data_IF_676760019103
#
_entry.id   IF_676760019103
#
_cell.length_a   1.000
_cell.length_b   1.000
_cell.length_c   1.000
_cell.angle_alpha   90.00
_cell.angle_beta   90.00
_cell.angle_gamma   90.00
#
_symmetry.space_group_name_H-M   'P 1'
#
loop_
_entity.id
_entity.type
_entity.pdbx_description
1 polymer ?
#
# COMPACT_ATOMS: atom_id res chain seq x y z
N UNK A 1 -12.18 -16.63 -21.60
CA UNK A 1 -13.31 -15.23 -21.10
C UNK A 1 -14.37 -15.51 -20.15
N UNK A 2 -14.10 -15.28 -19.06
CA UNK A 2 -15.44 -15.56 -18.21
C UNK A 2 -16.03 -13.67 -18.15
N UNK A 3 -17.14 -13.75 -18.92
CA UNK A 3 -17.41 -12.30 -19.72
C UNK A 3 -17.92 -11.92 -18.13
N UNK A 4 -17.21 -10.49 -17.68
CA UNK A 4 -17.57 -9.51 -16.52
C UNK A 4 -18.97 -9.86 -16.52
N UNK A 5 -19.91 -10.20 -15.04
CA UNK A 5 -21.36 -10.77 -14.97
C UNK A 5 -21.32 -9.20 -14.40
N UNK A 6 -22.51 -8.51 -14.66
CA UNK A 6 -22.39 -7.37 -13.92
C UNK A 6 -23.73 -7.84 -12.76
N UNK A 7 -24.32 -9.03 -12.92
CA UNK A 7 -25.01 -9.70 -12.05
C UNK A 7 -23.93 -9.80 -10.72
N UNK A 8 -22.73 -10.31 -11.06
CA UNK A 8 -21.77 -10.46 -9.55
C UNK A 8 -21.88 -9.91 -8.47
N UNK A 9 -21.98 -10.49 -7.35
CA UNK A 9 -22.35 -9.66 -6.09
C UNK A 9 -20.98 -9.30 -5.45
N UNK A 10 -20.96 -8.05 -5.65
CA UNK A 10 -19.44 -7.44 -4.90
C UNK A 10 -19.31 -6.50 -3.64
N UNK A 11 -18.51 -6.82 -2.43
CA UNK A 11 -18.75 -5.40 -1.99
C UNK A 11 -17.48 -4.78 -2.02
N UNK A 12 -18.30 -3.10 -2.07
CA UNK A 12 -17.17 -2.35 -1.79
C UNK A 12 -17.00 -1.72 -0.37
N UNK A 13 -15.58 -1.21 -0.08
CA UNK A 13 -15.45 -0.47 1.45
C UNK A 13 -14.56 0.46 0.71
N UNK A 14 -14.83 1.95 1.44
CA UNK A 14 -13.84 2.96 1.73
C UNK A 14 -13.98 3.83 3.09
N UNK A 15 -12.95 4.49 3.54
CA UNK A 15 -13.57 5.24 4.93
C UNK A 15 -14.10 6.04 4.01
N UNK A 16 -14.33 7.34 5.91
CA UNK A 16 -14.89 8.77 5.21
C UNK A 16 -13.01 9.44 5.03
N UNK A 17 -12.68 10.29 3.74
CA UNK A 17 -11.61 10.69 3.52
C UNK A 17 -11.96 12.47 3.17
N UNK A 18 -11.06 12.93 3.43
CA UNK A 18 -10.52 14.31 3.43
C UNK A 18 -9.08 14.74 2.56
N UNK A 19 -9.18 15.04 1.14
CA UNK A 19 -8.43 15.78 0.70
C UNK A 19 -8.01 17.15 0.37
N UNK A 20 -6.86 16.94 0.58
CA UNK A 20 -6.36 18.66 0.04
C UNK A 20 -5.50 19.48 1.27
N UNK A 21 -4.84 20.49 1.25
CA UNK A 21 -3.57 21.06 1.67
C UNK A 21 -4.51 21.49 3.38
N UNK A 22 -4.21 21.12 4.48
CA UNK A 22 -4.29 21.56 5.61
C UNK A 22 -5.39 20.13 6.00
N UNK A 23 -5.79 19.55 5.13
CA UNK A 23 -6.30 18.15 5.59
C UNK A 23 -5.94 17.65 7.33
N UNK A 24 -4.81 17.82 7.84
CA UNK A 24 -3.76 17.09 8.82
C UNK A 24 -4.20 18.23 10.40
N UNK A 25 -4.46 19.27 9.94
CA UNK A 25 -5.28 20.12 10.54
C UNK A 25 -6.56 19.89 11.09
N UNK A 26 -7.23 19.04 10.89
CA UNK A 26 -8.30 18.82 11.01
C UNK A 26 -8.41 17.03 12.01
N UNK A 27 -7.40 17.05 12.36
CA UNK A 27 -6.99 15.42 13.45
C UNK A 27 -7.74 16.25 14.49
N UNK A 28 -8.16 17.20 15.13
CA UNK A 28 -8.24 17.34 16.35
C UNK A 28 -10.06 17.18 16.53
N UNK A 29 -10.16 18.09 15.06
CA UNK A 29 -11.56 17.69 14.90
C UNK A 29 -12.57 16.52 14.69
N UNK A 30 -11.67 16.01 13.73
CA UNK A 30 -11.84 14.40 13.62
C UNK A 30 -11.95 13.56 15.06
N UNK A 31 -11.35 13.40 15.62
CA UNK A 31 -11.05 12.57 16.82
C UNK A 31 -12.22 13.41 17.92
N UNK A 32 -12.29 14.55 17.77
CA UNK A 32 -13.70 15.62 18.58
C UNK A 32 -15.04 14.70 18.25
N UNK A 33 -15.07 14.85 16.75
CA UNK A 33 -16.53 14.40 15.89
C UNK A 33 -16.53 12.74 16.45
N UNK A 34 -15.88 12.01 16.71
CA UNK A 34 -15.59 10.63 17.09
C UNK A 34 -16.11 10.49 18.54
N UNK A 35 -15.89 11.82 19.25
CA UNK A 35 -16.33 11.49 20.91
C UNK A 35 -15.01 11.04 21.98
N UNK A 36 -14.21 11.05 21.09
CA UNK A 36 -12.97 10.61 21.64
C UNK A 36 -11.84 11.48 22.39
N UNK A 37 -11.43 11.37 23.57
CA UNK A 37 -11.05 11.98 24.16
C UNK A 37 -9.27 11.43 24.62
N UNK A 38 -8.67 10.62 24.86
CA UNK A 38 -7.60 10.48 24.96
C UNK A 38 -6.70 9.04 23.50
N UNK A 39 -6.54 9.52 22.38
CA UNK A 39 -6.27 9.10 21.23
C UNK A 39 -4.21 8.50 21.71
N UNK A 40 -4.11 7.16 21.12
CA UNK A 40 -2.54 6.63 21.16
C UNK A 40 -1.94 7.62 19.78
N UNK A 41 -1.78 8.56 19.92
CA UNK A 41 -0.78 8.72 17.98
C UNK A 41 0.69 8.01 17.79
N UNK A 42 0.25 7.47 16.65
CA UNK A 42 1.20 6.46 16.76
C UNK A 42 1.92 7.17 15.35
N UNK A 43 3.30 7.03 15.01
CA UNK A 43 4.14 7.43 14.20
C UNK A 43 5.19 6.71 14.23
N UNK A 44 6.26 7.49 13.39
CA UNK A 44 7.79 6.77 13.31
C UNK A 44 9.02 8.05 13.40
N UNK A 45 10.37 7.89 13.54
CA UNK A 45 11.21 8.65 13.87
C UNK A 45 11.52 9.87 12.60
N UNK A 46 11.24 9.62 11.42
CA UNK A 46 11.20 10.51 10.57
C UNK A 46 10.38 11.18 10.44
N UNK A 47 8.66 10.66 10.59
CA UNK A 47 8.17 11.44 10.79
C UNK A 47 7.84 12.67 11.31
N UNK A 48 8.43 12.11 12.70
CA UNK A 48 8.82 13.00 14.02
C UNK A 48 10.44 14.32 13.81
N UNK A 49 11.11 13.72 13.39
CA UNK A 49 12.06 14.84 12.49
C UNK A 49 11.87 15.64 11.24
N UNK A 50 10.68 15.35 10.59
CA UNK A 50 9.72 16.43 9.37
C UNK A 50 9.11 17.34 10.28
N UNK A 51 8.69 17.30 11.50
CA UNK A 51 7.43 18.02 12.16
C UNK A 51 6.45 17.92 12.10
N UNK A 52 5.82 16.75 10.70
CA UNK A 52 4.71 16.79 10.34
C UNK A 52 3.93 16.26 12.05
N UNK A 53 4.24 15.38 12.38
CA UNK A 53 3.52 14.98 13.98
C UNK A 53 3.10 16.29 14.64
N UNK A 54 4.03 16.54 14.94
CA UNK A 54 3.72 18.74 15.93
C UNK A 54 2.61 19.06 15.21
N UNK A 55 2.29 19.09 13.73
CA UNK A 55 1.43 19.74 13.26
C UNK A 55 -0.03 19.51 13.83
N UNK A 56 0.24 17.64 13.66
CA UNK A 56 -0.83 17.13 14.33
C UNK A 56 -1.33 16.77 15.58
N UNK A 57 -0.30 16.93 16.27
CA UNK A 57 -0.78 17.25 17.85
C UNK A 57 -0.78 18.73 18.25
N UNK A 58 -0.87 19.69 17.49
CA UNK A 58 -1.48 21.13 17.60
C UNK A 58 -2.51 21.34 17.02
N UNK A 59 -3.09 20.55 16.37
CA UNK A 59 -4.49 20.17 16.08
C UNK A 59 -4.93 19.35 17.03
N UNK A 60 -4.83 18.81 17.91
CA UNK A 60 -5.30 18.31 19.12
C UNK A 60 -5.77 19.21 20.61
N UNK A 61 -4.29 19.37 20.45
CA UNK A 61 -4.05 20.47 21.58
C UNK A 61 -5.41 21.57 21.68
N UNK A 62 -5.25 22.22 20.02
CA UNK A 62 -6.06 23.76 19.92
C UNK A 62 -7.68 22.79 20.91
N UNK A 63 -8.28 21.69 20.16
CA UNK A 63 -9.66 20.81 20.55
C UNK A 63 -9.27 20.46 22.13
N UNK A 64 -8.50 20.67 22.94
CA UNK A 64 -8.27 20.70 24.62
C UNK A 64 -8.22 18.89 24.51
N UNK A 65 -7.68 18.30 22.97
CA UNK A 65 -7.49 16.59 23.40
C UNK A 65 -6.40 16.32 23.74
N UNK A 66 -6.02 15.35 25.29
CA UNK A 66 -4.86 14.53 25.94
C UNK A 66 -4.45 13.56 24.74
N UNK A 67 -3.26 13.61 24.58
CA UNK A 67 -2.86 12.29 23.87
C UNK A 67 -1.58 11.55 24.60
N UNK A 68 -1.41 10.41 24.11
CA UNK A 68 -0.28 9.30 24.36
C UNK A 68 0.57 9.26 23.10
N UNK A 69 1.89 9.35 23.55
CA UNK A 69 2.96 9.24 22.31
C UNK A 69 2.90 7.32 21.89
N UNK A 70 3.61 6.92 20.74
CA UNK A 70 3.94 5.79 20.07
C UNK A 70 4.73 5.64 19.11
N UNK A 71 5.73 6.21 19.16
CA UNK A 71 6.67 6.81 18.11
C UNK A 71 7.83 6.23 17.19
N UNK A 72 8.04 4.89 17.92
CA UNK A 72 9.09 3.73 17.56
C UNK A 72 8.53 2.80 16.80
N UNK A 73 8.14 3.16 15.89
CA UNK A 73 7.62 2.24 14.51
C UNK A 73 8.78 2.14 13.35
N UNK A 74 9.23 0.82 13.33
CA UNK A 74 10.16 0.71 12.44
C UNK A 74 9.44 0.44 11.00
N UNK A 75 10.21 0.38 9.91
CA UNK A 75 10.20 0.04 8.53
C UNK A 75 9.97 -1.39 8.49
N UNK A 76 8.28 -1.62 8.24
CA UNK A 76 8.42 -2.99 7.92
C UNK A 76 7.69 -3.67 9.39
N UNK A 77 6.62 -2.77 10.00
CA UNK A 77 6.09 -3.39 11.57
C UNK A 77 5.87 -4.29 11.99
N UNK A 78 6.69 -4.63 13.42
CA UNK A 78 7.03 -5.84 14.05
C UNK A 78 5.74 -5.94 14.55
N UNK A 79 5.43 -7.65 14.98
CA UNK A 79 4.67 -8.29 15.64
C UNK A 79 4.70 -7.67 17.16
N UNK A 80 5.76 -8.11 17.58
CA UNK A 80 6.01 -7.66 19.10
C UNK A 80 6.04 -6.16 18.97
N UNK A 81 6.12 -5.16 17.82
CA UNK A 81 5.98 -3.76 18.38
C UNK A 81 4.43 -3.09 18.74
N UNK A 82 3.41 -4.08 17.68
CA UNK A 82 2.24 -4.23 17.69
C UNK A 82 1.56 -3.96 19.37
N UNK A 83 2.37 -5.59 19.53
CA UNK A 83 2.20 -5.63 20.88
C UNK A 83 2.48 -4.42 22.47
N UNK A 84 3.32 -4.33 22.20
CA UNK A 84 4.41 -3.08 22.75
C UNK A 84 3.10 -2.09 22.87
N UNK A 85 2.88 -1.47 21.48
CA UNK A 85 1.49 -0.23 21.39
C UNK A 85 0.19 -0.33 21.94
N UNK A 86 0.10 -2.01 21.78
CA UNK A 86 -1.36 -2.41 22.68
C UNK A 86 -1.34 -1.96 24.16
N UNK A 87 -0.16 -2.62 24.84
CA UNK A 87 0.38 -2.35 25.85
C UNK A 87 -0.08 -1.06 26.30
N UNK A 88 0.46 0.22 25.44
CA UNK A 88 0.90 0.98 25.92
C UNK A 88 -0.60 1.86 25.64
N UNK A 89 -1.53 1.26 24.80
CA UNK A 89 -2.52 1.77 24.56
C UNK A 89 -3.36 1.54 26.04
N UNK A 90 -3.34 0.47 26.29
CA UNK A 90 -4.18 0.10 27.89
C UNK A 90 -3.54 1.13 29.20
N UNK A 91 -2.30 0.96 29.09
CA UNK A 91 -1.41 1.64 30.46
C UNK A 91 -1.75 3.27 30.48
N UNK A 92 -2.34 3.91 29.34
CA UNK A 92 -2.35 5.40 29.11
C UNK A 92 -4.06 5.09 29.22
N UNK A 93 -4.55 4.30 29.35
CA UNK A 93 -6.28 4.75 28.74
C UNK A 93 -6.87 5.91 27.79
N UNK A 94 -5.85 4.70 26.82
CA UNK A 94 -6.39 5.68 25.47
C UNK A 94 -8.11 4.85 24.95
N UNK A 95 -8.65 6.11 24.29
CA UNK A 95 -10.10 5.60 23.67
C UNK A 95 -10.09 5.45 22.02
N UNK A 96 -9.17 5.81 21.79
CA UNK A 96 -8.88 6.03 20.23
C UNK A 96 -7.28 6.02 19.75
N UNK A 97 -7.14 5.90 18.06
CA UNK A 97 -5.58 5.77 17.55
C UNK A 97 -5.87 7.13 16.67
N UNK A 98 -4.34 7.34 16.75
CA UNK A 98 -4.33 9.02 15.13
C UNK A 98 -2.87 8.53 14.85
N UNK A 99 -3.21 7.61 13.53
CA UNK A 99 -1.90 7.12 13.02
C UNK A 99 -1.37 8.33 11.80
N UNK A 100 0.16 8.52 12.19
CA UNK A 100 0.42 9.80 11.16
C UNK A 100 2.03 8.96 10.63
N UNK A 101 1.74 8.53 9.62
CA UNK A 101 3.09 8.52 8.68
C UNK A 101 2.66 7.70 7.42
N UNK A 102 3.58 6.94 7.24
CA UNK A 102 3.75 5.76 5.92
C UNK A 102 2.93 4.20 6.35
N UNK A 103 2.47 3.74 5.42
CA UNK A 103 2.05 2.87 5.57
C UNK A 103 2.58 1.68 6.81
N UNK A 104 3.44 1.64 7.44
CA UNK A 104 4.18 1.02 8.54
C UNK A 104 3.57 1.61 9.85
N UNK A 105 2.85 2.93 9.98
CA UNK A 105 2.89 3.20 11.00
C UNK A 105 1.05 3.15 11.01
N UNK A 106 0.75 3.31 10.15
CA UNK A 106 -1.03 2.88 10.06
C UNK A 106 -0.88 1.45 10.47
N UNK A 107 -0.83 0.08 9.48
CA UNK A 107 -0.32 -1.07 9.81
C UNK A 107 -0.09 -1.29 11.08
N UNK A 108 1.14 -0.47 11.67
CA UNK A 108 0.88 -1.02 13.64
C UNK A 108 -0.44 -0.27 14.27
N UNK A 109 -0.76 0.68 14.06
CA UNK A 109 -1.87 1.31 14.33
C UNK A 109 -3.32 0.06 14.11
N UNK A 110 -3.38 -0.04 12.96
CA UNK A 110 -4.68 -1.10 12.97
C UNK A 110 -4.47 -2.25 13.74
N UNK A 111 -3.04 -2.88 13.80
CA UNK A 111 -2.55 -4.11 14.42
C UNK A 111 -3.06 -3.75 16.53
N UNK A 112 -2.57 -2.52 17.14
CA UNK A 112 -2.80 -2.11 18.20
C UNK A 112 -4.31 -2.02 18.26
N UNK A 113 -4.99 -1.65 17.58
CA UNK A 113 -6.85 -1.43 17.37
C UNK A 113 -7.38 -3.64 17.46
N UNK A 114 -6.32 -3.92 16.75
CA UNK A 114 -7.36 -5.38 16.62
C UNK A 114 -6.96 -5.92 18.28
N UNK A 115 -5.02 -5.84 18.76
CA UNK A 115 -5.14 -6.17 19.69
C UNK A 115 -5.72 -6.08 20.87
N UNK A 116 -5.92 -4.72 20.96
CA UNK A 116 -6.58 -4.39 22.00
C UNK A 116 -8.05 -4.34 22.11
N UNK A 117 -8.83 -4.82 21.07
CA UNK A 117 -10.25 -5.14 21.14
C UNK A 117 -10.19 -6.94 20.96
N UNK A 118 -9.56 -7.42 20.72
CA UNK A 118 -9.93 -9.06 20.85
C UNK A 118 -9.01 -9.37 21.92
N UNK A 119 -8.26 -8.97 22.71
CA UNK A 119 -7.57 -9.43 23.82
C UNK A 119 -5.96 -10.68 23.34
N UNK A 120 -5.58 -10.49 22.50
CA UNK A 120 -5.28 -11.51 21.60
C UNK A 120 -3.48 -11.04 21.23
N UNK A 121 -2.78 -12.22 20.66
CA UNK A 121 -1.90 -11.98 20.08
C UNK A 121 -2.09 -11.75 18.72
N UNK A 122 -1.45 -10.26 17.68
CA UNK A 122 -1.21 -10.01 16.70
C UNK A 122 -1.42 -11.46 15.88
N UNK A 123 -0.54 -12.26 15.77
CA UNK A 123 -0.08 -13.41 14.83
C UNK A 123 -1.78 -14.61 14.34
N UNK A 124 -2.39 -14.15 15.74
CA UNK A 124 -3.40 -15.23 15.66
C UNK A 124 -4.64 -14.55 14.57
N UNK A 125 -4.62 -13.53 14.00
CA UNK A 125 -5.28 -12.78 12.81
C UNK A 125 -4.95 -13.18 11.23
N UNK A 126 -3.78 -13.58 11.27
CA UNK A 126 -3.48 -13.82 10.42
C UNK A 126 -4.39 -14.37 9.07
N UNK A 127 -4.75 -13.93 7.99
CA UNK A 127 -6.02 -14.39 6.93
C UNK A 127 -7.29 -13.00 6.66
N UNK A 128 -8.15 -13.97 5.92
CA UNK A 128 -9.64 -13.01 6.09
C UNK A 128 -10.53 -13.16 6.76
N UNK A 129 -11.06 -12.21 7.55
CA UNK A 129 -11.82 -12.08 8.01
C UNK A 129 -12.33 -12.78 9.69
N UNK A 130 -10.69 -12.71 10.19
CA UNK A 130 -10.35 -13.82 11.49
C UNK A 130 -10.36 -12.70 12.65
N UNK A 131 -10.68 -11.62 12.36
CA UNK A 131 -11.10 -10.09 13.28
C UNK A 131 -12.35 -10.46 13.73
N UNK A 132 -12.59 -10.42 15.25
CA UNK A 132 -14.03 -10.19 15.42
C UNK A 132 -14.37 -9.55 16.08
N UNK A 133 -13.88 -8.64 16.83
CA UNK A 133 -14.29 -7.52 17.65
C UNK A 133 -13.48 -6.13 16.92
N UNK A 134 -14.12 -5.10 16.40
CA UNK A 134 -13.72 -4.12 15.43
C UNK A 134 -12.91 -3.21 16.38
N UNK A 135 -11.87 -2.75 16.03
CA UNK A 135 -11.01 -1.60 16.83
C UNK A 135 -11.53 -0.69 17.33
N UNK A 136 -10.71 0.30 18.17
CA UNK A 136 -11.30 1.43 18.42
C UNK A 136 -11.22 2.76 17.46
N UNK A 137 -11.17 3.48 17.40
CA UNK A 137 -12.09 5.26 16.62
C UNK A 137 -10.51 5.79 15.86
N UNK A 138 -10.00 5.00 14.50
CA UNK A 138 -8.85 5.13 14.46
C UNK A 138 -9.32 6.17 13.12
N UNK A 139 -8.13 7.10 13.29
CA UNK A 139 -7.98 8.22 12.13
C UNK A 139 -6.69 8.06 11.61
N UNK A 140 -6.51 8.12 10.43
CA UNK A 140 -5.39 7.80 9.72
C UNK A 140 -4.96 9.30 8.50
N UNK A 141 -3.38 9.45 8.75
CA UNK A 141 -3.22 10.94 8.18
C UNK A 141 -1.68 11.04 7.55
N UNK A 142 -1.63 10.63 6.14
CA UNK A 142 -0.88 9.75 5.43
C UNK A 142 0.65 10.74 4.89
N UNK A 143 1.69 10.00 5.44
CA UNK A 143 2.88 11.16 4.78
C UNK A 143 3.90 10.57 3.96
N UNK A 144 3.05 9.95 2.99
CA UNK A 144 3.97 8.89 1.72
C UNK A 144 2.29 8.93 0.79
N UNK A 145 2.50 8.85 -0.39
CA UNK A 145 2.00 8.35 -1.48
C UNK A 145 2.22 7.46 -2.04
N UNK A 146 1.74 6.24 -1.31
CA UNK A 146 1.75 5.24 -1.96
C UNK A 146 1.32 3.81 -1.42
N UNK A 147 1.77 3.47 0.09
CA UNK A 147 0.72 2.33 0.62
C UNK A 147 -0.56 2.14 0.77
N UNK A 148 -1.44 3.64 0.84
CA UNK A 148 -2.98 3.93 0.98
C UNK A 148 -3.02 2.95 2.17
N UNK A 149 -2.74 2.71 2.94
CA UNK A 149 -3.15 1.77 4.17
C UNK A 149 -3.97 2.81 5.18
N UNK A 150 -4.05 3.86 4.91
CA UNK A 150 -5.32 5.11 4.84
C UNK A 150 -6.59 4.98 4.33
N UNK A 151 -6.81 4.01 3.40
CA UNK A 151 -7.79 3.63 3.07
C UNK A 151 -8.05 2.37 2.73
N UNK A 152 -7.38 1.58 3.01
CA UNK A 152 -6.99 0.12 2.78
C UNK A 152 -7.62 -0.77 4.13
N UNK A 153 -8.60 -2.04 3.65
CA UNK A 153 -8.49 -2.82 4.83
C UNK A 153 -7.93 -3.96 4.95
N UNK A 154 -6.33 -3.70 4.43
CA UNK A 154 -5.33 -4.60 4.88
C UNK A 154 -4.90 -4.21 6.21
N UNK A 155 -3.54 -4.90 6.59
CA UNK A 155 -3.06 -4.68 8.15
C UNK A 155 -1.79 -5.97 7.92
N UNK A 156 -0.87 -4.91 7.09
CA UNK A 156 0.85 -6.09 7.11
C UNK A 156 1.66 -5.60 8.01
N UNK A 157 2.14 -7.25 8.73
CA UNK A 157 2.88 -7.16 9.89
C UNK A 157 3.56 -8.04 9.82
N UNK A 158 5.19 -7.81 10.12
CA UNK A 158 5.85 -9.10 10.49
C UNK A 158 6.02 -9.68 11.69
N UNK A 159 5.48 -11.01 10.96
CA UNK A 159 6.13 -12.02 12.14
C UNK A 159 7.49 -12.78 12.10
N UNK A 160 8.29 -12.02 13.74
CA UNK A 160 10.06 -11.99 13.90
C UNK A 160 9.97 -13.28 14.41
N UNK A 161 8.99 -14.02 13.91
CA UNK A 161 9.33 -15.77 14.49
C UNK A 161 9.61 -16.97 13.12
N UNK A 162 8.71 -16.42 12.46
CA UNK A 162 8.66 -16.79 10.62
C UNK A 162 9.72 -16.39 9.80
N UNK A 163 9.93 -15.02 10.24
CA UNK A 163 10.73 -14.29 8.82
C UNK A 163 9.90 -13.75 7.81
N UNK A 164 8.22 -13.68 8.21
CA UNK A 164 7.61 -13.84 6.36
C UNK A 164 6.35 -12.18 7.77
N UNK A 165 5.95 -11.39 6.08
CA UNK A 165 4.82 -10.55 6.52
C UNK A 165 3.45 -11.45 6.57
N UNK A 166 2.56 -10.92 7.65
CA UNK A 166 1.66 -11.54 7.60
C UNK A 166 0.62 -10.87 6.92
N UNK A 167 -0.53 -11.19 5.98
CA UNK A 167 -1.70 -10.20 5.62
C UNK A 167 -2.83 -10.41 6.66
N UNK A 168 -3.55 -9.34 7.15
CA UNK A 168 -4.50 -9.66 8.05
C UNK A 168 -5.62 -8.72 7.24
N UNK A 169 -6.34 -9.31 6.63
CA UNK A 169 -7.74 -8.76 6.28
C UNK A 169 -8.89 -8.75 6.65
N UNK A 170 -9.16 -7.49 6.63
CA UNK A 170 -10.85 -6.71 7.41
C UNK A 170 -11.61 -5.61 7.50
N UNK A 171 -12.88 -6.10 7.29
CA UNK A 171 -13.45 -4.70 7.02
C UNK A 171 -13.46 -3.87 8.00
N UNK A 172 -13.45 -4.26 9.24
CA UNK A 172 -13.22 -3.62 10.58
C UNK A 172 -12.20 -2.51 10.70
N UNK A 173 -10.82 -2.89 9.87
CA UNK A 173 -9.65 -2.18 10.37
C UNK A 173 -9.41 -1.32 9.44
N UNK A 174 -10.59 -1.01 8.34
CA UNK A 174 -10.91 0.30 7.47
C UNK A 174 -11.19 1.35 8.43
N UNK A 175 -10.03 2.52 8.45
CA UNK A 175 -9.87 3.54 9.12
C UNK A 175 -11.47 4.16 9.65
N UNK A 176 -11.65 5.35 10.52
CA UNK A 176 -13.53 5.95 10.40
C UNK A 176 -13.14 6.88 9.38
N UNK A 177 -11.84 7.65 9.14
CA UNK A 177 -11.28 8.82 8.74
C UNK A 177 -9.91 8.66 8.20
N UNK A 178 -9.67 9.21 6.88
CA UNK A 178 -8.52 9.51 6.03
C UNK A 178 -8.00 11.14 6.02
N UNK A 179 -7.40 11.74 6.79
CA UNK A 179 -7.45 13.10 6.56
C UNK A 179 -6.12 13.33 5.24
N UNK A 180 -5.97 13.48 4.00
CA UNK A 180 -5.01 13.10 3.11
C UNK A 180 -4.66 14.46 2.68
N UNK A 181 -3.76 14.89 3.04
CA UNK A 181 -2.60 16.31 3.06
C UNK A 181 -1.68 16.08 2.23
N UNK A 182 -1.28 15.99 0.77
CA UNK A 182 -0.24 16.18 0.25
C UNK A 182 1.18 17.37 0.45
N UNK A 183 0.51 18.15 1.62
CA UNK A 183 1.83 18.74 2.03
C UNK A 183 2.59 18.13 2.57
N UNK A 184 2.30 16.89 3.64
CA UNK A 184 3.23 15.82 4.56
C UNK A 184 3.56 15.24 3.24
N UNK A 185 3.69 15.13 2.07
CA UNK A 185 4.67 14.64 1.19
C UNK A 185 6.13 15.55 0.91
N UNK A 186 5.80 16.40 1.08
CA UNK A 186 6.99 17.30 0.64
C UNK A 186 8.20 17.24 1.45
N UNK A 187 8.59 16.50 2.12
CA UNK A 187 9.97 15.97 2.78
C UNK A 187 10.29 14.81 2.16
N UNK A 188 9.23 14.00 1.71
CA UNK A 188 9.82 13.04 0.53
C UNK A 188 10.99 13.23 -0.27
N UNK A 189 11.97 12.64 0.55
CA UNK A 189 13.46 12.71 -0.68
C UNK A 189 12.43 12.07 -1.64
N UNK A 190 13.96 12.01 -2.78
CA UNK A 190 13.31 11.67 -3.87
C UNK A 190 13.33 9.80 -3.96
N UNK A 191 14.20 9.23 -3.37
CA UNK A 191 14.01 7.82 -3.40
C UNK A 191 12.62 7.41 -2.86
N UNK A 192 12.43 8.04 -1.56
CA UNK A 192 11.12 6.85 -1.41
C UNK A 192 9.87 7.65 -2.06
N UNK A 193 10.05 9.03 -3.10
CA UNK A 193 8.99 9.55 -3.84
C UNK A 193 8.90 8.49 -4.68
N UNK A 194 10.09 7.83 -5.23
CA UNK A 194 10.15 7.15 -6.59
C UNK A 194 9.52 5.90 -6.39
N UNK A 195 9.88 5.07 -5.32
CA UNK A 195 9.73 3.93 -4.89
C UNK A 195 7.78 3.99 -4.12
N UNK A 196 7.65 4.66 -3.73
CA UNK A 196 6.32 4.91 -3.29
C UNK A 196 5.65 5.05 -4.37
N UNK A 197 6.06 5.99 -4.99
CA UNK A 197 4.89 6.45 -6.53
C UNK A 197 4.92 5.10 -7.21
N UNK A 198 5.82 4.22 -7.77
CA UNK A 198 5.90 3.13 -8.22
C UNK A 198 5.27 1.89 -7.34
N UNK A 199 5.48 1.55 -6.13
CA UNK A 199 4.29 1.10 -5.46
C UNK A 199 2.77 1.38 -5.77
N UNK A 200 2.24 2.16 -5.57
CA UNK A 200 0.99 2.83 -5.67
C UNK A 200 0.94 2.29 -7.38
N UNK A 201 1.50 2.77 -8.38
CA UNK A 201 1.50 2.41 -9.65
C UNK A 201 0.98 0.70 -9.60
N UNK A 202 2.42 -0.05 -8.77
CA UNK A 202 1.72 -1.52 -8.42
C UNK A 202 0.26 -1.93 -8.33
N UNK A 203 0.09 -1.47 -7.23
CA UNK A 203 -1.37 -1.75 -6.56
C UNK A 203 -2.74 -1.39 -7.63
N UNK A 204 -2.43 -0.06 -8.38
CA UNK A 204 -3.34 0.22 -9.59
C UNK A 204 -3.81 -1.09 -10.97
N UNK A 205 -2.29 -0.89 -11.00
CA UNK A 205 -2.23 -1.77 -12.30
C UNK A 205 -2.57 -3.79 -11.80
N UNK A 206 -2.22 -4.09 -10.34
CA UNK A 206 -2.39 -5.43 -10.21
C UNK A 206 -4.36 -5.84 -9.53
N UNK A 207 -4.99 -4.24 -9.09
CA UNK A 207 -5.75 -4.33 -8.73
C UNK A 207 -6.67 -4.19 -10.35
N UNK A 208 -6.49 -3.30 -11.14
CA UNK A 208 -7.26 -3.47 -12.43
C UNK A 208 -6.88 -4.72 -12.84
N UNK A 209 -5.79 -5.84 -13.33
CA UNK A 209 -5.83 -6.87 -14.11
C UNK A 209 -6.41 -8.02 -12.89
N UNK A 210 -6.79 -7.96 -12.06
CA UNK A 210 -7.10 -8.73 -10.35
C UNK A 210 -8.02 -9.62 -11.62
N UNK A 211 -8.05 -11.02 -10.70
CA UNK A 211 -9.48 -11.81 -11.25
C UNK A 211 -10.70 -11.53 -9.96
N UNK A 212 -10.22 -10.57 -8.97
CA UNK A 212 -11.58 -9.81 -8.22
C UNK A 212 -11.76 -8.81 -8.64
N UNK A 213 -11.37 -8.26 -9.79
CA UNK A 213 -11.97 -6.50 -10.29
C UNK A 213 -13.17 -6.61 -10.44
N UNK A 214 -13.81 -5.14 -10.45
CA UNK A 214 -15.26 -4.73 -10.63
C UNK A 214 -15.11 -3.29 -11.75
N UNK A 215 -16.36 -3.23 -12.15
CA UNK A 215 -16.26 -2.33 -12.62
C UNK A 215 -16.28 -0.50 -12.02
N UNK A 216 -16.62 -0.62 -10.32
CA UNK A 216 -16.05 0.17 -9.66
C UNK A 216 -14.90 0.78 -9.50
N UNK A 217 -14.05 -0.85 -8.84
CA UNK A 217 -12.59 -0.69 -8.73
C UNK A 217 -11.60 -0.73 -10.15
N UNK A 218 -12.47 -0.37 -11.34
CA UNK A 218 -12.10 -0.38 -12.44
C UNK A 218 -11.33 1.19 -12.68
N UNK A 219 -12.76 1.87 -12.24
CA UNK A 219 -12.65 3.34 -12.21
C UNK A 219 -11.72 4.08 -11.53
N UNK A 220 -11.24 3.32 -10.21
CA UNK A 220 -10.08 4.16 -9.78
C UNK A 220 -9.18 3.96 -10.18
N UNK A 221 -8.42 2.06 -10.23
CA UNK A 221 -7.28 1.83 -10.95
C UNK A 221 -6.93 2.50 -12.37
N UNK A 222 -7.58 2.77 -12.93
CA UNK A 222 -7.19 3.63 -14.19
C UNK A 222 -7.23 5.11 -14.03
N UNK A 223 -7.75 5.48 -13.08
CA UNK A 223 -7.37 7.20 -12.91
C UNK A 223 -6.51 6.94 -12.69
N UNK A 224 -6.10 6.41 -11.46
CA UNK A 224 -4.74 6.34 -10.38
C UNK A 224 -3.40 5.82 -11.40
N UNK A 225 -3.74 4.94 -12.19
CA UNK A 225 -2.39 4.95 -13.38
C UNK A 225 -2.13 6.14 -14.30
N UNK A 226 -3.02 6.95 -14.95
CA UNK A 226 -3.37 8.05 -15.49
C UNK A 226 -2.36 8.73 -14.43
N UNK A 227 -2.96 9.12 -13.16
CA UNK A 227 -2.75 10.22 -12.28
C UNK A 227 -1.02 10.05 -11.82
N UNK A 228 -0.34 9.18 -11.77
CA UNK A 228 0.78 8.29 -11.15
C UNK A 228 1.88 8.35 -12.27
N UNK A 229 1.29 8.02 -13.65
CA UNK A 229 2.32 8.31 -15.14
C UNK A 229 2.60 9.85 -14.89
N UNK A 230 1.24 10.60 -15.05
CA UNK A 230 1.20 11.89 -14.81
C UNK A 230 2.32 12.42 -14.10
N UNK A 231 2.44 12.57 -12.89
CA UNK A 231 2.79 13.54 -11.74
C UNK A 231 3.81 13.02 -11.34
N UNK A 232 4.30 11.51 -10.99
CA UNK A 232 5.29 11.00 -10.52
C UNK A 232 6.83 11.96 -10.62
N UNK A 233 6.76 11.95 -12.19
CA UNK A 233 8.68 12.66 -12.60
C UNK A 233 8.56 13.95 -12.10
N UNK A 234 7.49 14.86 -12.48
CA UNK A 234 7.16 16.51 -11.52
C UNK A 234 7.57 16.26 -10.27
N UNK A 235 6.92 14.99 -9.26
CA UNK A 235 6.60 15.35 -8.21
C UNK A 235 8.53 14.55 -7.75
N UNK A 236 9.25 14.18 -8.56
CA UNK A 236 10.91 13.65 -8.66
C UNK A 236 11.84 14.70 -8.59
N UNK A 237 11.31 15.49 -9.57
CA UNK A 237 12.06 16.82 -10.15
C UNK A 237 11.83 17.80 -9.00
N UNK A 238 10.72 17.93 -8.67
CA UNK A 238 10.53 19.44 -7.25
C UNK A 238 9.66 18.54 -6.73
N UNK A 239 10.19 17.87 -5.47
CA UNK A 239 9.93 17.54 -4.24
C UNK A 239 9.16 18.60 -3.32
N UNK A 240 8.89 19.74 -4.01
CA UNK A 240 8.27 20.63 -2.81
C UNK A 240 6.64 21.07 -4.02
N UNK A 241 7.09 20.65 -4.97
CA UNK A 241 5.45 20.70 -6.21
C UNK A 241 4.42 20.29 -5.50
N UNK A 242 3.69 21.50 -4.71
CA UNK A 242 2.31 20.91 -4.12
C UNK A 242 1.26 20.11 -5.08
N UNK A 243 1.41 21.03 -6.61
CA UNK A 243 0.51 19.51 -7.35
C UNK A 243 0.93 18.80 -7.89
N UNK A 244 2.31 18.69 -8.13
CA UNK A 244 2.55 17.13 -8.47
C UNK A 244 2.36 16.31 -7.20
N UNK A 245 2.73 16.67 -5.78
CA UNK A 245 2.23 15.67 -4.14
C UNK A 245 1.02 15.26 -4.67
N UNK A 246 0.22 17.01 -4.65
CA UNK A 246 -1.27 16.45 -5.01
C UNK A 246 -1.73 14.99 -5.76
N UNK A 247 -1.31 15.68 -6.90
CA UNK A 247 -1.85 14.68 -8.17
C UNK A 247 -0.91 13.01 -7.54
N UNK A 248 0.03 13.21 -7.18
CA UNK A 248 0.79 11.65 -6.75
C UNK A 248 -0.10 11.11 -5.50
N UNK A 249 -0.86 12.11 -4.41
CA UNK A 249 -1.46 11.18 -3.77
C UNK A 249 -2.86 10.79 -3.66
N UNK A 250 -3.13 11.67 -4.64
CA UNK A 250 -4.93 11.25 -4.92
C UNK A 250 -4.79 10.34 -6.08
N UNK A 251 -3.48 9.80 -6.73
CA UNK A 251 -3.25 8.72 -7.56
C UNK A 251 -3.06 7.44 -6.46
N UNK A 252 -2.44 7.17 -5.63
CA UNK A 252 -2.08 6.48 -4.20
C UNK A 252 -3.98 6.38 -3.88
N UNK A 253 -4.47 7.36 -3.60
CA UNK A 253 -5.66 7.32 -2.85
C UNK A 253 -6.56 6.45 -3.66
N UNK A 254 -6.42 6.65 -4.81
CA UNK A 254 -7.24 5.83 -5.87
C UNK A 254 -6.61 4.55 -6.26
N UNK A 255 -5.45 3.90 -6.56
CA UNK A 255 -4.83 2.74 -6.37
C UNK A 255 -5.17 1.89 -4.99
N UNK A 256 -5.22 2.49 -3.65
CA UNK A 256 -5.81 1.99 -2.18
C UNK A 256 -7.40 1.35 -2.70
N UNK A 257 -8.04 2.64 -2.98
CA UNK A 257 -9.67 2.01 -2.91
C UNK A 257 -9.95 0.80 -4.51
N UNK A 258 -9.01 0.94 -4.85
CA UNK A 258 -9.21 -0.06 -6.21
C UNK A 258 -8.69 -1.46 -5.24
N UNK A 259 -7.28 -1.39 -4.78
CA UNK A 259 -6.37 -2.48 -4.39
C UNK A 259 -7.47 -3.40 -3.01
N UNK A 260 -7.89 -2.47 -2.08
CA UNK A 260 -8.44 -3.06 -1.38
C UNK A 260 -9.45 -3.79 -1.46
N UNK A 261 -10.28 -3.12 -2.67
CA UNK A 261 -11.74 -4.09 -2.98
C UNK A 261 -11.40 -5.02 -3.95
N UNK A 262 -10.18 -5.25 -5.09
CA UNK A 262 -9.61 -5.75 -6.03
C UNK A 262 -8.88 -6.86 -5.54
N UNK A 263 -7.58 -6.68 -4.42
CA UNK A 263 -6.40 -7.80 -4.03
C UNK A 263 -5.73 -7.26 -4.71
N UNK A 264 -4.41 -7.79 -5.01
CA UNK A 264 -3.40 -7.21 -5.66
C UNK A 264 -3.18 -8.67 -6.60
N UNK A 265 -1.54 -9.16 -6.66
CA UNK A 265 -1.25 -10.12 -7.58
C UNK A 265 -0.19 -10.73 -7.06
N UNK A 266 0.55 -11.09 -8.41
CA UNK A 266 1.77 -12.09 -7.81
C UNK A 266 3.54 -11.05 -7.63
N UNK A 267 3.09 -9.42 -8.09
CA UNK A 267 4.06 -8.65 -8.02
C UNK A 267 4.17 -8.70 -6.32
N UNK A 268 3.14 -8.34 -5.10
CA UNK A 268 2.91 -8.03 -4.11
C UNK A 268 3.22 -9.35 -3.39
N UNK A 269 2.80 -10.45 -3.87
CA UNK A 269 2.90 -11.88 -3.19
C UNK A 269 4.68 -12.22 -3.25
N UNK A 270 5.55 -11.52 -4.42
CA UNK A 270 7.22 -12.04 -4.69
C UNK A 270 7.57 -10.82 -3.62
N UNK A 271 6.69 -9.33 -3.17
CA UNK A 271 7.57 -8.60 -2.36
C UNK A 271 7.51 -8.78 -1.59
N UNK A 272 5.63 -9.50 -0.45
CA UNK A 272 6.00 -9.36 0.71
C UNK A 272 7.51 -10.94 1.08
N UNK A 273 7.85 -11.58 0.46
CA UNK A 273 8.63 -12.65 0.59
C UNK A 273 10.04 -12.13 0.82
N UNK A 274 10.33 -11.16 -0.34
CA UNK A 274 11.23 -10.20 -0.03
C UNK A 274 11.61 -9.65 0.94
N UNK A 275 10.39 -8.57 1.62
CA UNK A 275 10.56 -8.19 2.80
C UNK A 275 10.31 -8.65 4.27
N UNK A 276 9.82 -9.97 4.01
CA UNK A 276 9.91 -11.14 5.46
C UNK A 276 11.46 -11.51 5.11
N UNK A 277 12.39 -12.13 4.20
CA UNK A 277 13.36 -12.46 4.42
C UNK A 277 14.43 -12.21 4.52
N UNK A 278 14.56 -10.95 4.14
CA UNK A 278 16.06 -9.78 3.69
C UNK A 278 15.65 -8.42 4.06
N UNK A 279 14.12 -8.20 5.18
CA UNK A 279 13.26 -6.86 5.35
C UNK A 279 14.15 -5.99 4.41
N UNK A 280 13.68 -5.98 3.45
CA UNK A 280 14.04 -5.50 2.43
C UNK A 280 12.46 -4.30 2.04
N UNK A 281 12.85 -2.93 1.51
CA UNK A 281 11.95 -1.84 1.49
C UNK A 281 10.70 -2.34 0.50
N UNK A 282 9.39 -2.41 0.53
CA UNK A 282 8.39 -3.10 0.03
C UNK A 282 8.71 -2.34 -1.55
N UNK A 283 8.73 -0.95 -1.49
CA UNK A 283 8.20 -0.01 -2.96
C UNK A 283 9.19 -0.67 -3.51
N UNK A 284 10.53 -0.99 -3.45
CA UNK A 284 11.78 -1.15 -4.56
C UNK A 284 11.59 -2.34 -4.82
N UNK A 285 10.45 -3.37 -4.15
CA UNK A 285 10.87 -4.65 -4.39
C UNK A 285 9.86 -4.94 -5.62
N UNK A 286 8.52 -4.30 -5.25
CA UNK A 286 7.28 -4.17 -6.19
C UNK A 286 7.69 -3.31 -7.53
N UNK A 287 8.65 -2.33 -7.28
CA UNK A 287 9.00 -2.19 -8.68
C UNK A 287 10.20 -2.79 -9.52
N UNK A 288 10.83 -3.21 -9.02
CA UNK A 288 11.95 -4.18 -9.66
C UNK A 288 11.03 -5.12 -10.16
N UNK A 289 10.06 -5.97 -9.58
CA UNK A 289 9.30 -7.05 -10.12
C UNK A 289 8.19 -6.62 -11.37
N UNK A 290 7.54 -5.44 -11.17
CA UNK A 290 6.59 -4.85 -11.96
C UNK A 290 6.72 -5.71 -13.33
N UNK A 291 7.48 -5.33 -14.29
CA UNK A 291 7.56 -5.54 -15.27
C UNK A 291 7.72 -6.74 -15.95
N UNK A 292 8.37 -8.14 -14.87
CA UNK A 292 8.28 -9.12 -15.10
C UNK A 292 6.86 -9.80 -15.20
N UNK A 293 6.19 -9.41 -13.83
CA UNK A 293 4.95 -10.29 -13.73
C UNK A 293 4.00 -9.45 -14.40
N UNK A 294 4.07 -8.44 -15.36
CA UNK A 294 3.09 -7.60 -16.31
C UNK A 294 3.84 -8.72 -17.45
N UNK A 295 4.75 -8.86 -17.65
CA UNK A 295 5.39 -9.95 -18.80
C UNK A 295 4.59 -11.33 -18.69
N UNK A 296 4.61 -11.85 -17.65
CA UNK A 296 4.10 -13.02 -17.25
C UNK A 296 2.55 -12.84 -17.30
N UNK A 297 1.43 -12.19 -16.79
CA UNK A 297 0.43 -12.30 -16.77
C UNK A 297 -0.29 -11.87 -18.08
N UNK A 298 0.70 -11.19 -18.77
CA UNK A 298 -0.27 -10.16 -20.07
C UNK A 298 -1.08 -11.06 -20.94
N UNK A 299 -0.88 -12.51 -21.39
CA UNK A 299 -1.87 -13.09 -21.84
C UNK A 299 -2.89 -13.79 -21.04
N UNK A 300 -2.81 -14.17 -20.39
CA UNK A 300 -4.14 -13.80 -19.29
C UNK A 300 -5.09 -12.90 -19.15
N UNK A 301 -4.83 -11.75 -19.51
CA UNK A 301 -5.67 -10.36 -18.81
C UNK A 301 -5.27 -9.58 -20.28
N UNK A 302 -4.80 -10.19 -21.54
CA UNK A 302 -4.53 -8.75 -22.54
C UNK A 302 -5.25 -7.91 -22.82
N UNK A 303 -6.38 -7.62 -23.33
CA UNK A 303 -7.47 -6.97 -23.22
C UNK A 303 -7.25 -5.70 -22.17
N UNK A 304 -7.43 -6.01 -21.16
CA UNK A 304 -7.02 -5.15 -19.41
C UNK A 304 -5.27 -4.83 -19.41
N UNK A 305 -4.73 -5.85 -19.84
CA UNK A 305 -3.42 -4.74 -20.21
C UNK A 305 -3.17 -3.72 -21.53
N UNK A 306 -4.09 -3.77 -22.46
CA UNK A 306 -4.25 -3.01 -23.63
C UNK A 306 -4.25 -1.49 -22.54
N UNK A 307 -5.33 -1.43 -22.02
CA UNK A 307 -6.16 -0.40 -21.16
C UNK A 307 -5.26 -0.06 -20.22
N UNK A 308 -3.83 -0.55 -19.59
CA UNK A 308 -3.54 -0.30 -18.43
C UNK A 308 -2.05 0.62 -19.36
N UNK A 309 -1.43 -0.50 -20.74
CA UNK A 309 -0.77 0.58 -21.31
C UNK A 309 -1.43 1.78 -22.05
N UNK A 310 -3.03 1.92 -22.32
CA UNK A 310 -3.07 3.09 -22.81
C UNK A 310 -2.99 4.24 -21.80
N UNK A 311 -3.15 3.72 -20.62
CA UNK A 311 -3.76 4.52 -19.22
C UNK A 311 -2.52 5.27 -19.24
N UNK A 312 -1.19 4.56 -19.61
CA UNK A 312 0.14 4.64 -19.72
C UNK A 312 0.77 5.68 -20.74
N UNK A 313 0.08 6.04 -21.60
CA UNK A 313 0.27 6.26 -22.70
C UNK A 313 1.11 5.91 -24.04
N UNK A 314 0.82 4.24 -24.05
CA UNK A 314 1.59 3.45 -25.03
C UNK A 314 0.78 3.81 -25.82
N UNK A 315 1.34 3.37 -27.10
CA UNK A 315 0.90 3.87 -28.60
C UNK A 315 0.19 2.16 -29.27
N UNK A 316 -0.92 1.68 -29.09
CA UNK A 316 -1.73 0.90 -29.43
C UNK A 316 -2.27 0.97 -30.80
N UNK A 317 -1.70 0.87 -31.59
CA UNK A 317 -2.71 1.38 -32.78
C UNK A 317 -2.98 0.09 -33.78
N UNK A 318 -4.38 0.43 -34.35
CA UNK A 318 -5.28 -0.78 -34.87
C UNK A 318 -4.34 -2.13 -35.45
N UNK A 319 -4.43 -3.53 -35.57
CA UNK A 319 -3.75 -4.34 -36.53
C UNK A 319 -2.68 -4.96 -35.95
N UNK A 320 -1.97 -4.17 -34.78
CA UNK A 320 -0.58 -4.26 -34.21
C UNK A 320 -0.66 -5.86 -33.92
N UNK A 321 0.44 -6.57 -33.94
CA UNK A 321 0.82 -8.32 -33.71
C UNK A 321 0.32 -8.26 -32.13
N UNK A 322 -0.13 -9.14 -31.26
CA UNK A 322 -0.08 -9.55 -29.72
C UNK A 322 1.16 -9.01 -29.29
N UNK A 323 2.60 -9.49 -30.23
CA UNK A 323 3.49 -9.39 -29.43
C UNK A 323 4.09 -8.19 -29.33
N UNK A 324 3.39 -7.16 -30.50
CA UNK A 324 3.65 -5.94 -30.29
C UNK A 324 3.25 -5.27 -29.78
N UNK A 325 1.89 -5.20 -29.31
CA UNK A 325 0.73 -4.75 -28.34
C UNK A 325 1.69 -5.12 -26.85
N UNK A 326 2.09 -6.48 -26.29
CA UNK A 326 2.75 -6.64 -24.99
C UNK A 326 3.93 -5.93 -25.06
N UNK A 327 5.09 -5.11 -26.18
CA UNK A 327 6.17 -5.08 -25.69
C UNK A 327 5.65 -3.30 -25.93
N UNK A 328 4.63 -2.74 -26.37
CA UNK A 328 4.22 -1.39 -26.37
C UNK A 328 3.80 -1.12 -24.37
N UNK A 329 3.19 -2.43 -24.11
CA UNK A 329 2.70 -1.94 -22.60
C UNK A 329 3.78 -2.09 -21.70
N UNK A 330 5.14 -2.74 -21.95
CA UNK A 330 5.91 -3.51 -21.28
C UNK A 330 6.56 -1.72 -21.27
N UNK A 331 7.39 -1.59 -22.44
CA UNK A 331 8.02 -0.25 -22.46
C UNK A 331 7.41 0.78 -21.91
N UNK A 332 6.05 1.38 -21.99
CA UNK A 332 5.20 2.87 -20.86
C UNK A 332 5.49 2.23 -19.70
N UNK A 333 5.47 0.82 -19.20
CA UNK A 333 6.25 0.78 -17.63
C UNK A 333 7.22 0.96 -17.53
N UNK A 334 7.92 -0.01 -17.99
CA UNK A 334 9.38 0.56 -18.45
C UNK A 334 10.31 1.91 -18.26
N UNK A 335 9.46 2.52 -19.10
CA UNK A 335 10.01 4.06 -19.17
C UNK A 335 9.49 4.67 -17.85
N UNK A 336 8.27 4.27 -17.49
CA UNK A 336 8.31 5.55 -15.91
C UNK A 336 9.02 5.39 -14.82
N UNK A 337 9.38 3.50 -14.94
CA UNK A 337 10.24 3.13 -13.85
C UNK A 337 11.85 3.81 -14.23
N UNK A 338 12.04 4.13 -15.32
CA UNK A 338 13.43 4.67 -15.84
C UNK A 338 13.63 6.05 -15.72
N UNK A 339 12.35 6.56 -15.47
CA UNK A 339 12.11 7.86 -15.25
C UNK A 339 12.14 8.37 -13.75
N UNK A 340 11.44 6.93 -12.90
CA UNK A 340 11.78 7.57 -11.67
C UNK A 340 12.80 6.94 -11.07
N UNK A 341 14.24 6.32 -11.69
CA UNK A 341 15.48 6.42 -10.97
C UNK A 341 15.41 5.21 -10.33
N UNK A 342 14.42 4.13 -11.21
CA UNK A 342 14.59 2.40 -10.32
C UNK A 342 15.12 1.63 -11.48
N UNK A 343 16.51 1.33 -11.76
CA UNK A 343 17.11 0.67 -12.16
C UNK A 343 17.65 -0.76 -11.63
N UNK A 344 17.59 -0.79 -10.90
CA UNK A 344 18.42 -1.88 -9.49
C UNK A 344 17.59 -3.43 -9.94
N UNK A 345 18.43 -3.97 -9.91
CA UNK A 345 18.19 -5.73 -9.50
C UNK A 345 18.28 -6.32 -8.75
N UNK A 346 17.30 -7.44 -8.12
CA UNK A 346 17.69 -7.82 -6.97
C UNK A 346 18.61 -8.23 -6.44
N UNK A 347 20.17 -8.53 -7.07
CA UNK A 347 21.30 -8.45 -7.02
C UNK A 347 22.02 -7.43 -5.93
N UNK A 348 21.52 -6.24 -6.76
CA UNK A 348 21.64 -4.77 -5.85
C UNK A 348 21.13 -5.04 -4.55
N UNK A 349 19.85 -5.34 -4.19
CA UNK A 349 19.39 -5.48 -2.67
C UNK A 349 19.86 -6.61 -2.24
N UNK A 350 21.02 -7.52 -2.55
CA UNK A 350 21.99 -8.41 -1.55
C UNK A 350 21.14 -10.40 -1.30
N UNK A 351 20.15 -10.07 -3.07
CA UNK A 351 19.47 -11.09 -2.87
C UNK A 351 19.91 -12.60 -4.10
N UNK A 352 20.43 -13.37 -3.67
CA UNK A 352 21.28 -14.51 -4.24
C UNK A 352 20.32 -15.25 -4.53
N UNK A 353 21.04 -16.34 -5.55
CA UNK A 353 20.57 -17.62 -6.30
C UNK A 353 20.36 -18.68 -4.52
N UNK A 354 20.39 -18.53 -4.22
CA UNK A 354 20.28 -19.42 -3.07
C UNK A 354 18.85 -18.94 -2.48
N UNK A 355 18.41 -17.49 -2.38
CA UNK A 355 17.17 -17.05 -1.83
C UNK A 355 16.41 -17.67 -3.26
N UNK A 356 16.06 -17.80 -3.97
CA UNK A 356 14.88 -17.85 -5.34
C UNK A 356 14.35 -18.98 -4.59
N UNK A 357 14.56 -20.44 -4.29
CA UNK A 357 13.31 -21.69 -4.29
C UNK A 357 12.95 -21.18 -2.87
N UNK A 358 13.34 -20.95 -1.77
CA UNK A 358 12.46 -20.29 -0.34
C UNK A 358 11.78 -19.02 -0.56
N UNK A 359 11.86 -18.05 -1.17
CA UNK A 359 11.18 -16.87 -1.72
C UNK A 359 10.22 -17.27 -2.55
N UNK A 360 10.85 -18.29 -3.50
CA UNK A 360 9.10 -18.91 -4.48
C UNK A 360 7.91 -19.21 -3.60
N UNK A 361 8.74 -20.13 -2.54
CA UNK A 361 7.71 -21.12 -1.85
C UNK A 361 6.83 -20.29 -0.80
N UNK A 362 7.41 -19.03 -0.25
CA UNK A 362 6.68 -18.07 0.62
C UNK A 362 5.29 -17.44 -0.28
N UNK A 363 6.03 -16.61 -1.40
CA UNK A 363 5.19 -16.14 -3.01
C UNK A 363 4.11 -16.88 -3.43
N UNK A 364 4.16 -18.29 -3.08
CA UNK A 364 2.79 -19.32 -3.51
C UNK A 364 1.94 -19.36 -2.63
N UNK A 365 2.35 -19.09 -1.17
CA UNK A 365 1.79 -19.05 -0.13
C UNK A 365 1.11 -17.89 0.10
N UNK A 366 1.34 -16.82 -0.39
CA UNK A 366 0.56 -15.28 -0.49
C UNK A 366 -1.09 -15.16 -0.73
N UNK A 367 -1.55 -14.67 0.15
CA UNK A 367 -3.04 -14.51 -0.34
C UNK A 367 -3.15 -13.22 -1.80
N UNK A 368 -2.29 -12.57 -1.78
CA UNK A 368 -2.10 -11.95 -3.18
C UNK A 368 -2.43 -12.33 -4.18
N UNK A 369 -2.16 -13.46 -4.14
CA UNK A 369 -1.69 -14.97 -5.59
C UNK A 369 -2.97 -15.52 -6.23
N UNK A 370 -3.95 -15.54 -5.08
CA UNK A 370 -5.34 -15.53 -5.00
C UNK A 370 -5.95 -14.83 -5.83
N UNK A 371 -5.86 -13.80 -5.90
CA UNK A 371 -6.48 -13.16 -7.33
C UNK A 371 -5.35 -12.71 -8.72
N UNK A 372 -4.41 -12.90 -8.53
CA UNK A 372 -3.14 -13.07 -9.81
C UNK A 372 -4.45 -13.67 -11.01
N UNK A 373 -4.46 -12.87 -12.13
CA UNK A 373 -4.94 -13.32 -13.32
C UNK A 373 -4.23 -14.72 -14.18
N UNK A 374 -3.38 -14.82 -14.04
CA UNK A 374 -2.21 -15.96 -14.40
C UNK A 374 -2.05 -17.27 -13.04
N UNK A 375 -2.54 -18.41 -13.33
CA UNK A 375 -1.97 -19.44 -12.02
C UNK A 375 -0.63 -19.14 -12.32
N UNK A 376 0.45 -19.30 -11.08
CA UNK A 376 1.48 -19.00 -10.97
C UNK A 376 2.00 -20.24 -9.72
N UNK A 377 2.31 -21.31 -10.26
CA UNK A 377 3.47 -22.53 -9.95
C UNK A 377 4.35 -21.48 -8.79
N UNK A 378 5.42 -22.39 -7.88
CA UNK A 378 6.03 -21.74 -7.12
C UNK A 378 7.31 -21.76 -8.02
N UNK A 379 7.79 -22.94 -8.95
CA UNK A 379 8.64 -22.99 -10.20
C UNK A 379 8.48 -21.71 -11.01
N UNK A 380 7.68 -21.21 -11.22
CA UNK A 380 7.32 -19.80 -11.80
C UNK A 380 7.33 -18.77 -11.69
N UNK A 381 7.10 -18.37 -9.99
CA UNK A 381 7.47 -17.59 -9.14
C UNK A 381 9.21 -17.48 -8.74
N UNK A 382 9.45 -18.88 -8.89
CA UNK A 382 11.32 -19.06 -8.56
C UNK A 382 11.94 -18.65 -10.38
N UNK A 383 11.32 -18.42 -11.67
CA UNK A 383 11.99 -17.99 -12.64
C UNK A 383 12.04 -16.18 -12.43
N UNK A 384 10.54 -16.09 -12.33
CA UNK A 384 10.67 -14.44 -11.99
C UNK A 384 11.49 -13.66 -11.32
N UNK A 385 11.79 -14.68 -10.08
CA UNK A 385 12.58 -14.11 -9.20
C UNK A 385 14.49 -13.86 -10.24
N UNK A 386 14.35 -14.86 -11.06
CA UNK A 386 15.59 -15.45 -11.42
C UNK A 386 15.62 -14.28 -12.83
N UNK A 387 14.97 -13.72 -13.15
CA UNK A 387 14.55 -12.65 -14.12
C UNK A 387 14.61 -11.39 -13.97
N UNK A 388 14.62 -11.57 -12.95
CA UNK A 388 14.90 -10.09 -11.55
C UNK A 388 16.28 -9.99 -10.80
N UNK A 389 17.03 -11.31 -10.50
CA UNK A 389 18.43 -10.71 -10.51
C UNK A 389 19.32 -10.66 -11.30
#
# INVERSE_FOLDING_TARGET
>A
MVAESLLDLRKFVTPEFIFGVGAASLAGRYVHNLSARKPLVVSDPGVMASGWMDRVCQSLDEYGIRYSLFVDVSPNPRDTQVMAGAARYEEKGCDSIVAVGGGSAMDLAKGVGIVHSNQQHILEFEGADNVLLPGPPLVCIPTTAGSSADVSQFTIITDTTRNVKIAIVSKTVVPDAALIDPELTTTMDSELTAHTGLDALTHAIEAYVSNANSPVTDLFALEAIRRINRFLPAALERGYDLEARAGMMLGSMYAGIAFSNAILGAVHAMAHSLGGLKDLPHGVCNAVLLDHVVNFNFDAARERYLEVGRAMGAELAPGMSPEAEKNAVLDAVRKLKRKAGVNVRLSDLGVTTEDLAPLARHAASDPCLATNPATASAEELEQLYAQAL
#
